data_IF_988467706260
#
_entry.id   IF_988467706260
#
_cell.length_a   1.000
_cell.length_b   1.000
_cell.length_c   1.000
_cell.angle_alpha   90.00
_cell.angle_beta   90.00
_cell.angle_gamma   90.00
#
_symmetry.space_group_name_H-M   'P 1'
#
loop_
_entity.id
_entity.type
_entity.pdbx_description
1 polymer ?
#
# COMPACT_ATOMS: atom_id res chain seq x y z
N UNK A 1 -5.27 17.23 -5.15
CA UNK A 1 -4.96 17.70 -4.01
C UNK A 1 -3.83 16.36 -3.36
N UNK A 2 -2.73 16.44 -3.36
CA UNK A 2 -2.14 15.40 -2.41
C UNK A 2 -2.55 14.85 -1.26
N UNK A 3 -2.56 13.37 -1.48
CA UNK A 3 -2.68 12.64 -0.30
C UNK A 3 -1.63 11.53 0.05
N UNK A 4 -1.64 11.22 1.49
CA UNK A 4 -1.53 9.72 1.71
C UNK A 4 -2.27 9.03 2.41
N UNK A 5 -1.94 7.43 2.08
CA UNK A 5 -2.97 6.55 2.51
C UNK A 5 -1.51 5.31 3.03
N UNK A 6 -2.05 4.67 4.75
CA UNK A 6 -1.08 3.71 4.57
C UNK A 6 -1.80 2.34 4.61
N UNK A 7 -0.89 1.41 4.26
CA UNK A 7 -1.55 0.02 4.42
C UNK A 7 -0.58 -0.79 5.28
N UNK A 8 -0.92 -1.81 5.83
CA UNK A 8 -0.62 -2.69 6.51
C UNK A 8 -0.57 -4.50 6.63
N UNK A 9 0.19 -5.05 6.91
CA UNK A 9 0.54 -6.60 6.97
C UNK A 9 1.41 -7.37 7.74
N UNK A 10 0.66 -8.26 8.18
CA UNK A 10 1.29 -9.13 9.45
C UNK A 10 2.97 -9.74 8.28
N UNK A 11 3.62 -10.57 8.82
CA UNK A 11 4.74 -10.89 8.35
C UNK A 11 4.56 -12.27 9.29
N UNK A 12 4.07 -13.37 8.40
CA UNK A 12 3.93 -14.57 9.70
C UNK A 12 5.13 -14.86 8.14
N UNK A 13 5.34 -16.31 9.45
CA UNK A 13 6.87 -16.87 9.65
C UNK A 13 6.43 -18.48 8.42
N UNK A 14 7.07 -18.17 7.38
CA UNK A 14 7.49 -19.26 5.96
C UNK A 14 6.19 -18.69 5.12
N UNK A 15 5.38 -17.63 5.62
CA UNK A 15 4.21 -17.00 4.40
C UNK A 15 4.69 -15.60 3.80
N UNK A 16 6.09 -15.07 4.51
CA UNK A 16 6.10 -13.40 3.96
C UNK A 16 6.19 -13.10 2.77
N UNK A 17 6.16 -13.91 1.37
CA UNK A 17 6.20 -13.90 -0.07
C UNK A 17 4.92 -13.86 -0.56
N UNK A 18 3.87 -14.46 0.44
CA UNK A 18 2.69 -14.46 0.18
C UNK A 18 1.93 -12.91 0.82
N UNK A 19 2.20 -12.64 2.10
CA UNK A 19 2.12 -11.31 2.84
C UNK A 19 2.31 -10.30 2.03
N UNK A 20 3.59 -10.19 1.41
CA UNK A 20 4.19 -9.11 0.31
C UNK A 20 3.51 -8.74 -0.95
N UNK A 21 2.85 -9.77 -1.76
CA UNK A 21 2.16 -10.33 -2.67
C UNK A 21 0.49 -9.78 -2.73
N UNK A 22 0.18 -10.11 -1.64
CA UNK A 22 -1.38 -10.02 -1.12
C UNK A 22 -0.95 -8.05 -0.74
N UNK A 23 -0.18 -7.67 -0.25
CA UNK A 23 -0.21 -6.42 0.14
C UNK A 23 -0.16 -5.76 -1.13
N UNK A 24 1.00 -5.77 -2.28
CA UNK A 24 1.19 -5.18 -3.64
C UNK A 24 0.08 -5.45 -3.80
N UNK A 25 -0.74 -6.47 -4.32
CA UNK A 25 -2.21 -6.34 -5.38
C UNK A 25 -3.06 -5.24 -4.23
N UNK A 26 -3.38 -5.61 -2.83
CA UNK A 26 -4.25 -4.15 -1.90
C UNK A 26 -4.06 -3.07 -2.69
N UNK A 27 -2.96 -2.55 -2.51
CA UNK A 27 -2.31 -1.46 -3.38
C UNK A 27 -1.90 -1.10 -4.67
N UNK A 28 -2.03 -2.28 -5.35
CA UNK A 28 -2.73 -1.93 -6.79
C UNK A 28 -3.91 -2.22 -6.77
N UNK A 29 -4.92 -2.12 -6.39
CA UNK A 29 -6.34 -2.63 -6.28
C UNK A 29 -6.98 -0.83 -5.63
N UNK A 30 -6.16 -0.49 -4.86
CA UNK A 30 -6.40 1.16 -4.64
C UNK A 30 -6.27 1.73 -5.37
N UNK A 31 -4.98 1.78 -6.09
CA UNK A 31 -4.39 2.95 -6.90
C UNK A 31 -5.73 2.50 -8.47
N UNK A 32 -6.47 1.61 -8.35
CA UNK A 32 -6.79 1.49 -9.94
C UNK A 32 -8.47 1.35 -9.61
N UNK A 33 -8.82 1.65 -8.21
CA UNK A 33 -10.47 1.63 -8.12
C UNK A 33 -10.35 3.25 -7.69
N UNK A 34 -9.44 4.02 -7.00
CA UNK A 34 -9.69 5.55 -6.97
C UNK A 34 -9.48 6.29 -8.21
N UNK A 35 -8.88 5.59 -9.52
CA UNK A 35 -8.75 6.67 -10.59
C UNK A 35 -7.25 6.85 -10.55
N UNK A 36 -6.92 6.90 -9.61
CA UNK A 36 -5.21 7.49 -8.85
C UNK A 36 -4.09 7.26 -10.26
N UNK A 37 -3.89 8.36 -10.83
CA UNK A 37 -3.23 9.00 -12.25
C UNK A 37 -1.85 8.88 -11.83
N UNK A 38 -1.38 9.69 -10.37
CA UNK A 38 0.05 9.77 -10.21
C UNK A 38 0.77 9.55 -8.94
N UNK A 39 0.95 8.60 -8.80
CA UNK A 39 1.75 8.29 -7.72
C UNK A 39 3.00 9.32 -7.64
N UNK A 40 3.33 9.69 -6.38
CA UNK A 40 4.56 10.65 -5.62
C UNK A 40 5.19 10.04 -5.62
N UNK A 41 4.84 8.92 -4.55
CA UNK A 41 6.16 7.78 -3.48
C UNK A 41 5.56 6.67 -3.03
N UNK A 42 6.53 5.52 -3.08
CA UNK A 42 5.99 4.89 -2.31
C UNK A 42 7.23 4.25 -1.01
N UNK A 43 6.94 4.43 0.52
CA UNK A 43 7.64 3.91 1.50
C UNK A 43 6.87 2.55 1.91
N UNK A 44 8.16 1.47 3.07
CA UNK A 44 8.21 0.89 3.64
C UNK A 44 8.72 1.15 4.54
N UNK A 45 8.43 0.36 5.64
CA UNK A 45 8.58 -0.01 6.93
C UNK A 45 8.33 -0.69 7.99
N UNK A 46 9.22 -1.67 8.31
CA UNK A 46 9.02 -3.17 9.06
C UNK A 46 8.56 -2.86 10.79
N UNK A 47 7.54 -3.50 11.05
CA UNK A 47 7.21 -3.38 12.26
C UNK A 47 8.25 -4.52 13.23
N UNK A 48 8.48 -4.31 14.49
CA UNK A 48 9.67 -5.35 15.05
C UNK A 48 8.50 -5.86 16.55
N UNK A 49 8.69 -6.96 16.24
CA UNK A 49 7.93 -8.01 17.83
C UNK A 49 9.12 -7.31 19.12
N UNK A 50 8.49 -8.24 20.22
CA UNK A 50 9.46 -8.53 21.48
C UNK A 50 10.58 -8.93 21.46
N UNK A 51 11.30 -9.58 20.40
CA UNK A 51 12.51 -9.96 20.27
C UNK A 51 13.18 -9.29 19.46
N UNK A 52 12.79 -8.11 18.59
CA UNK A 52 13.22 -7.46 17.31
C UNK A 52 13.26 -8.45 16.16
N UNK A 53 12.79 -8.79 16.29
CA UNK A 53 12.12 -9.99 14.87
C UNK A 53 11.34 -9.14 14.13
N UNK A 54 11.18 -9.23 12.71
CA UNK A 54 10.04 -8.74 12.08
C UNK A 54 8.28 -9.37 12.13
N UNK A 55 7.86 -7.98 12.68
CA UNK A 55 6.32 -9.25 12.59
C UNK A 55 5.50 -8.65 11.33
N UNK A 56 5.60 -7.74 10.74
CA UNK A 56 5.22 -6.61 9.80
C UNK A 56 5.31 -5.77 8.66
N UNK A 57 4.91 -5.30 7.65
CA UNK A 57 4.86 -4.13 7.05
C UNK A 57 3.82 -2.92 7.14
N UNK A 58 4.36 -1.58 6.85
CA UNK A 58 3.88 -0.68 7.42
C UNK A 58 3.94 0.08 5.65
N UNK A 59 3.47 0.39 4.74
CA UNK A 59 3.65 0.68 3.34
C UNK A 59 2.61 2.30 3.13
N UNK A 60 3.34 3.53 2.85
CA UNK A 60 3.12 4.26 2.55
C UNK A 60 2.91 4.68 1.33
N UNK A 61 1.77 4.94 0.98
CA UNK A 61 1.55 5.68 -0.65
C UNK A 61 1.10 6.68 -0.61
N UNK A 62 1.87 8.10 -1.35
CA UNK A 62 1.76 9.25 -1.76
C UNK A 62 1.76 9.39 -2.84
N UNK A 63 0.27 10.71 -2.97
CA UNK A 63 -0.73 10.48 -4.40
C UNK A 63 -1.01 11.31 -4.62
N UNK A 64 -1.52 12.08 -6.12
CA UNK A 64 -2.18 12.71 -6.33
C UNK A 64 -3.74 12.28 -6.31
N UNK A 65 -4.37 12.78 -5.43
CA UNK A 65 -5.77 12.91 -5.99
C UNK A 65 -6.36 13.15 -7.32
N UNK A 66 -7.07 11.98 -8.00
CA UNK A 66 -8.07 12.08 -9.73
C UNK A 66 -8.91 13.43 -9.65
N UNK A 67 -8.52 14.22 -10.30
CA UNK A 67 -9.62 15.26 -10.58
C UNK A 67 -11.20 15.05 -10.94
N UNK A 68 -11.91 15.73 -10.46
CA UNK A 68 -13.56 15.44 -10.71
C UNK A 68 -14.22 14.72 -12.02
N UNK A 69 -13.28 14.65 -13.37
CA UNK A 69 -13.63 13.88 -14.34
C UNK A 69 -12.58 12.50 -14.42
N UNK A 70 -12.29 12.08 -13.66
CA UNK A 70 -11.11 10.97 -13.99
C UNK A 70 -12.06 9.83 -13.84
N UNK A 71 -13.07 9.45 -13.44
CA UNK A 71 -13.83 8.33 -13.06
C UNK A 71 -14.95 7.86 -14.79
N UNK A 72 -14.44 8.05 -15.18
CA UNK A 72 -15.51 7.05 -16.50
C UNK A 72 -15.22 5.57 -15.89
N UNK A 73 -16.37 5.39 -15.72
CA UNK A 73 -16.67 3.80 -15.34
C UNK A 73 -17.03 3.61 -16.66
N UNK A 74 -16.15 2.49 -17.44
CA UNK A 74 -16.22 1.83 -18.76
C UNK A 74 -16.81 0.14 -18.10
#
# INVERSE_FOLDING_TARGET
MIKVKSFTSQLKIFHARHELDALDKEVCDFIASEGIRKVISIGDASTTGEKGETIGLIRVLTYEEPGAGSLKKG
#
